data_IF_612188827410
#
_entry.id   IF_612188827410
#
_cell.length_a   1.000
_cell.length_b   1.000
_cell.length_c   1.000
_cell.angle_alpha   90.00
_cell.angle_beta   90.00
_cell.angle_gamma   90.00
#
_symmetry.space_group_name_H-M   'P 1'
#
loop_
_entity.id
_entity.type
_entity.pdbx_description
1 polymer ?
#
# COMPACT_ATOMS: atom_id res chain seq x y z
N UNK A 1 87.32 25.46 11.16
CA UNK A 1 86.01 25.63 10.98
C UNK A 1 85.25 24.24 10.28
N UNK A 2 83.86 23.97 11.17
CA UNK A 2 83.30 22.92 10.98
C UNK A 2 81.31 23.63 10.47
N UNK A 3 81.61 23.08 9.30
CA UNK A 3 80.14 23.55 8.60
C UNK A 3 79.07 22.27 9.33
N UNK A 4 78.07 21.99 9.57
CA UNK A 4 77.19 20.78 10.18
C UNK A 4 76.16 21.42 8.66
N UNK A 5 75.65 19.90 8.72
CA UNK A 5 74.72 20.00 7.33
C UNK A 5 73.66 19.82 8.03
N UNK A 6 72.34 20.48 7.71
CA UNK A 6 70.82 21.13 8.33
C UNK A 6 70.28 19.90 7.36
N UNK A 7 69.67 18.81 7.68
CA UNK A 7 68.35 17.91 7.81
C UNK A 7 66.88 18.56 7.27
N UNK A 8 66.89 18.83 6.16
CA UNK A 8 65.46 19.09 5.61
C UNK A 8 64.74 18.02 6.34
N UNK A 9 63.67 17.84 7.24
CA UNK A 9 62.52 16.99 6.83
C UNK A 9 61.68 17.51 6.15
N UNK A 10 60.88 16.56 4.90
CA UNK A 10 59.73 16.64 4.12
C UNK A 10 58.67 15.73 4.76
N UNK A 11 57.80 16.39 5.85
CA UNK A 11 56.27 15.78 5.73
C UNK A 11 55.97 15.89 4.10
N UNK A 12 55.61 14.56 3.85
CA UNK A 12 54.64 14.32 3.18
C UNK A 12 53.04 13.86 3.84
N UNK A 13 52.70 14.63 3.82
CA UNK A 13 50.49 14.78 3.88
C UNK A 13 50.24 13.95 3.32
N UNK A 14 50.46 12.44 3.37
CA UNK A 14 49.36 11.09 2.66
C UNK A 14 47.53 12.06 2.89
N UNK A 15 47.27 12.86 1.85
CA UNK A 15 45.65 12.63 1.87
C UNK A 15 45.49 11.48 1.46
N UNK A 16 45.01 10.41 2.42
CA UNK A 16 43.93 9.23 2.29
C UNK A 16 42.73 9.65 1.75
N UNK A 17 42.59 9.90 0.81
CA UNK A 17 41.62 9.89 0.11
C UNK A 17 40.46 8.89 -0.06
N UNK A 18 40.15 8.45 1.26
CA UNK A 18 38.69 7.65 1.25
C UNK A 18 37.68 7.99 -0.21
N UNK A 19 37.76 6.58 -0.95
CA UNK A 19 36.88 6.77 -1.69
C UNK A 19 35.47 5.98 -1.25
N UNK A 20 34.69 7.49 -0.88
CA UNK A 20 33.37 6.72 -0.63
C UNK A 20 32.53 5.65 -1.81
N UNK A 21 32.86 4.81 -1.41
CA UNK A 21 32.35 3.88 -2.94
C UNK A 21 30.76 3.78 -2.87
N UNK A 22 30.54 3.89 -3.53
CA UNK A 22 28.90 4.17 -4.68
C UNK A 22 28.50 3.01 -4.79
N UNK A 23 27.32 2.37 -4.26
CA UNK A 23 27.00 1.36 -4.67
C UNK A 23 26.74 1.69 -6.34
N UNK A 24 27.28 0.30 -7.08
CA UNK A 24 27.48 0.08 -8.66
C UNK A 24 25.86 -0.19 -9.23
N UNK A 25 25.00 -0.46 -8.15
CA UNK A 25 23.89 -1.06 -8.42
C UNK A 25 22.97 -0.73 -7.20
N UNK A 26 21.56 -1.03 -7.11
CA UNK A 26 20.44 -0.76 -5.77
C UNK A 26 19.74 -2.68 -6.16
N UNK A 27 20.09 -2.78 -5.08
CA UNK A 27 19.26 -3.89 -4.71
C UNK A 27 17.95 -4.40 -3.95
N UNK A 28 17.06 -4.21 -5.14
CA UNK A 28 16.05 -4.42 -4.04
C UNK A 28 15.01 -5.78 -3.65
N UNK A 29 15.24 -5.67 -2.44
CA UNK A 29 14.36 -6.81 -1.94
C UNK A 29 12.92 -7.35 -2.51
N UNK A 30 12.32 -7.79 -3.38
CA UNK A 30 11.25 -7.83 -3.38
C UNK A 30 10.28 -8.96 -3.19
N UNK A 31 9.39 -9.08 -1.72
CA UNK A 31 8.86 -9.92 -0.82
C UNK A 31 7.73 -9.71 -1.32
N UNK A 32 7.03 -11.08 -1.60
CA UNK A 32 5.63 -11.13 -2.21
C UNK A 32 4.96 -12.65 -1.94
N UNK A 33 3.49 -12.58 -1.88
CA UNK A 33 2.77 -13.66 -2.00
C UNK A 33 3.15 -14.32 -3.46
N UNK A 34 3.98 -14.62 -4.09
CA UNK A 34 4.23 -15.64 -5.32
C UNK A 34 3.65 -17.03 -5.78
N UNK A 35 3.38 -17.60 -4.32
CA UNK A 35 2.31 -18.99 -4.15
C UNK A 35 1.45 -18.82 -2.83
N UNK A 36 0.35 -19.35 -2.73
CA UNK A 36 -0.75 -19.78 -1.63
C UNK A 36 -1.48 -18.51 -1.12
N UNK A 37 -2.80 -18.74 -1.15
CA UNK A 37 -3.67 -17.39 -0.20
C UNK A 37 -3.91 -16.48 -1.10
N UNK A 38 -4.76 -15.86 -0.56
CA UNK A 38 -5.89 -14.68 -1.34
C UNK A 38 -5.08 -13.13 -1.85
N UNK A 39 -3.97 -13.07 -1.39
CA UNK A 39 -2.82 -12.17 -1.73
C UNK A 39 -1.86 -11.79 -3.17
N UNK A 40 -2.19 -13.81 -3.78
CA UNK A 40 -1.17 -13.59 -4.82
C UNK A 40 -1.62 -12.80 -6.16
N UNK A 41 -3.04 -12.84 -6.39
CA UNK A 41 -3.61 -11.49 -7.66
C UNK A 41 -3.09 -10.64 -7.37
N UNK A 42 -3.14 -9.67 -6.10
CA UNK A 42 -2.79 -8.36 -5.68
C UNK A 42 -0.89 -8.32 -5.87
N UNK A 43 -0.36 -9.37 -5.50
CA UNK A 43 1.19 -9.29 -5.07
C UNK A 43 1.41 -9.31 -6.74
N UNK A 44 1.35 -10.14 -7.58
CA UNK A 44 1.62 -9.90 -8.96
C UNK A 44 1.10 -8.93 -9.23
N UNK A 45 -0.11 -8.26 -9.28
CA UNK A 45 0.15 -6.76 -10.08
C UNK A 45 0.90 -5.85 -9.13
N UNK A 46 1.21 -5.79 -8.02
CA UNK A 46 2.25 -5.08 -7.16
C UNK A 46 3.35 -5.08 -7.88
N UNK A 47 4.09 -6.61 -8.10
CA UNK A 47 5.10 -6.66 -9.21
C UNK A 47 5.36 -6.10 -10.65
N UNK A 48 3.99 -6.56 -11.48
CA UNK A 48 4.08 -5.64 -12.65
C UNK A 48 3.89 -4.37 -12.57
N UNK A 49 3.53 -3.43 -11.63
CA UNK A 49 3.35 -1.97 -11.82
C UNK A 49 4.82 -1.65 -11.67
N UNK A 50 5.58 -2.26 -10.57
CA UNK A 50 6.89 -1.67 -10.16
C UNK A 50 7.51 -2.42 -11.16
N UNK A 51 7.95 -3.44 -12.21
CA UNK A 51 8.63 -3.73 -13.12
C UNK A 51 8.43 -2.76 -14.10
N UNK A 52 6.83 -2.09 -14.56
CA UNK A 52 6.66 -1.09 -15.57
C UNK A 52 7.52 0.03 -15.07
N UNK A 53 7.48 0.78 -14.49
CA UNK A 53 7.87 1.79 -13.75
C UNK A 53 9.70 1.89 -13.92
N UNK A 54 10.19 0.24 -13.37
CA UNK A 54 11.65 0.35 -13.63
C UNK A 54 11.98 0.37 -15.05
N UNK A 55 11.21 -0.26 -15.95
CA UNK A 55 11.70 -0.51 -17.17
C UNK A 55 11.38 0.58 -17.73
N UNK A 56 10.49 1.19 -17.47
CA UNK A 56 10.39 3.10 -17.82
C UNK A 56 11.40 3.84 -17.53
N UNK A 57 12.31 3.57 -16.70
CA UNK A 57 13.39 4.77 -16.10
C UNK A 57 14.52 3.45 -16.37
N UNK A 58 14.31 2.62 -17.47
CA UNK A 58 16.00 2.40 -18.26
C UNK A 58 16.31 1.33 -17.39
N UNK A 59 15.96 0.83 -16.63
CA UNK A 59 16.02 -0.71 -16.01
C UNK A 59 17.35 0.04 -14.75
N UNK A 60 16.65 1.31 -14.22
CA UNK A 60 17.50 1.92 -12.83
C UNK A 60 16.56 2.48 -11.95
N UNK A 61 17.63 3.15 -11.03
CA UNK A 61 16.69 3.81 -9.71
C UNK A 61 18.38 5.19 -9.53
N UNK A 62 17.73 6.09 -9.15
CA UNK A 62 18.29 7.27 -9.24
C UNK A 62 19.70 7.12 -10.19
N UNK A 63 19.53 6.84 -11.39
CA UNK A 63 20.47 6.70 -12.62
C UNK A 63 21.36 5.15 -12.42
N UNK A 64 21.51 4.44 -11.03
CA UNK A 64 22.31 3.22 -10.79
C UNK A 64 21.22 2.05 -11.38
N UNK A 65 21.70 0.98 -11.93
CA UNK A 65 21.56 0.06 -12.89
C UNK A 65 20.75 -0.85 -11.15
N UNK A 66 19.38 -1.71 -11.47
CA UNK A 66 18.69 -2.06 -9.93
C UNK A 66 18.69 -3.49 -10.44
N UNK A 67 18.50 -4.34 -9.14
CA UNK A 67 18.98 -6.04 -9.16
C UNK A 67 17.19 -6.30 -7.97
N UNK A 68 16.79 -6.89 -9.11
CA UNK A 68 15.54 -7.39 -8.25
C UNK A 68 15.56 -8.67 -7.45
N UNK A 69 15.81 -9.03 -6.15
CA UNK A 69 15.74 -10.09 -5.44
C UNK A 69 14.34 -10.32 -5.23
N UNK A 70 13.95 -11.30 -5.78
CA UNK A 70 12.62 -11.71 -5.62
C UNK A 70 12.49 -12.82 -4.03
N UNK A 71 11.15 -13.17 -3.73
CA UNK A 71 11.36 -13.85 -2.55
C UNK A 71 9.78 -13.71 -2.12
N UNK A 72 9.45 -15.24 -2.23
CA UNK A 72 8.02 -15.63 -1.89
C UNK A 72 7.73 -15.79 -0.66
N UNK A 73 6.58 -15.30 0.21
CA UNK A 73 6.29 -15.25 1.91
C UNK A 73 4.89 -16.08 2.17
N UNK A 74 4.66 -16.55 1.07
CA UNK A 74 3.43 -17.81 0.81
C UNK A 74 2.36 -17.13 2.12
N UNK A 75 2.04 -15.55 2.05
CA UNK A 75 0.95 -15.34 2.73
C UNK A 75 1.17 -15.55 4.28
N UNK A 76 2.52 -16.33 4.45
CA UNK A 76 3.13 -16.52 5.92
C UNK A 76 3.61 -16.08 6.52
N UNK A 77 3.44 -15.37 7.96
CA UNK A 77 4.32 -14.54 8.54
C UNK A 77 5.81 -14.82 8.67
N UNK A 78 6.00 -16.56 9.18
CA UNK A 78 7.17 -17.06 9.56
C UNK A 78 8.00 -17.37 8.16
N UNK A 79 7.37 -17.71 6.97
CA UNK A 79 8.02 -17.83 5.89
C UNK A 79 9.10 -16.42 5.33
N UNK A 80 7.76 -15.12 5.44
CA UNK A 80 8.33 -14.13 4.90
C UNK A 80 9.58 -13.54 5.60
N UNK A 81 9.29 -13.83 7.14
CA UNK A 81 11.17 -13.47 8.20
C UNK A 81 11.74 -14.27 7.36
N UNK A 82 11.71 -15.63 7.54
CA UNK A 82 13.30 -16.28 7.06
C UNK A 82 13.12 -16.07 5.46
N UNK A 83 12.31 -15.53 4.62
CA UNK A 83 12.53 -15.15 3.16
C UNK A 83 13.40 -13.59 3.38
N UNK A 84 13.00 -12.78 4.24
CA UNK A 84 13.66 -11.17 4.59
C UNK A 84 14.85 -11.25 4.94
N UNK A 85 14.95 -12.82 6.46
CA UNK A 85 16.60 -12.88 6.61
C UNK A 85 17.54 -13.30 5.46
N UNK A 86 17.08 -14.09 4.87
CA UNK A 86 17.84 -14.49 3.12
C UNK A 86 18.31 -13.50 2.40
N UNK A 87 17.28 -12.58 2.26
CA UNK A 87 17.62 -11.31 1.45
C UNK A 87 18.70 -10.12 2.20
N UNK A 88 18.45 -9.93 3.49
CA UNK A 88 19.44 -9.03 3.85
C UNK A 88 21.07 -9.78 3.92
N UNK A 89 21.07 -11.38 5.02
CA UNK A 89 22.39 -11.75 5.02
C UNK A 89 22.90 -12.40 3.84
N UNK A 90 22.68 -12.85 3.22
CA UNK A 90 22.75 -13.64 1.65
C UNK A 90 22.97 -12.58 0.95
N UNK A 91 22.14 -12.22 -0.14
CA UNK A 91 22.30 -11.51 -0.99
C UNK A 91 22.07 -9.75 -0.61
N UNK A 92 21.89 -9.46 0.51
CA UNK A 92 22.91 -7.92 1.05
C UNK A 92 21.61 -6.47 0.00
N UNK A 93 20.18 -7.30 0.06
CA UNK A 93 19.76 -6.13 -0.46
C UNK A 93 19.67 -4.63 0.18
N UNK A 94 19.56 -3.61 -0.22
CA UNK A 94 19.34 -2.38 0.53
C UNK A 94 18.31 -2.04 0.78
N UNK A 95 16.94 -2.04 0.26
CA UNK A 95 16.01 -2.19 0.75
C UNK A 95 14.89 -3.35 0.82
N UNK A 96 13.69 -3.51 0.98
CA UNK A 96 12.59 -4.54 0.88
C UNK A 96 11.02 -3.54 1.00
N UNK A 97 10.48 -4.06 -0.52
CA UNK A 97 9.53 -4.28 -1.15
C UNK A 97 8.31 -4.86 -1.30
N UNK A 98 7.15 -4.72 -1.63
CA UNK A 98 6.09 -5.31 -2.45
C UNK A 98 5.43 -6.79 -1.83
N UNK A 99 5.22 -6.57 -0.26
CA UNK A 99 4.72 -7.53 0.43
C UNK A 99 3.29 -6.84 0.47
N UNK A 100 2.65 -7.52 0.63
CA UNK A 100 1.30 -7.27 0.04
C UNK A 100 0.15 -8.13 1.54
N UNK A 101 0.38 -9.01 1.97
CA UNK A 101 -0.05 -9.68 3.19
C UNK A 101 0.42 -9.57 4.72
N UNK A 102 -0.87 -8.89 4.98
CA UNK A 102 -0.57 -7.97 6.32
C UNK A 102 -0.04 -8.72 7.77
N UNK A 103 0.07 -9.54 7.88
CA UNK A 103 0.44 -10.93 8.69
C UNK A 103 2.02 -10.71 8.27
N UNK A 104 2.35 -11.00 7.21
CA UNK A 104 3.79 -10.00 6.29
C UNK A 104 4.54 -9.33 7.33
N UNK A 105 3.72 -8.15 6.75
CA UNK A 105 3.87 -6.75 7.54
C UNK A 105 4.24 -6.26 8.82
N UNK A 106 3.63 -7.15 9.68
CA UNK A 106 3.84 -6.98 10.83
C UNK A 106 4.69 -7.75 11.49
N UNK A 107 5.26 -8.77 10.56
CA UNK A 107 6.42 -9.66 11.17
C UNK A 107 7.86 -9.46 10.71
N UNK A 108 7.37 -8.66 9.40
CA UNK A 108 9.13 -7.92 9.24
C UNK A 108 9.48 -6.41 9.21
N UNK A 109 8.62 -5.78 9.59
CA UNK A 109 8.52 -4.05 9.68
C UNK A 109 9.38 -4.02 10.98
N UNK A 110 9.37 -4.58 12.20
CA UNK A 110 10.57 -4.64 12.85
C UNK A 110 11.55 -5.18 13.04
N UNK A 111 12.01 -6.23 12.56
CA UNK A 111 13.18 -6.91 11.58
C UNK A 111 13.59 -5.83 11.21
N UNK A 112 13.30 -5.95 9.76
CA UNK A 112 13.80 -4.60 8.74
C UNK A 112 13.96 -3.18 9.95
N UNK A 113 13.82 -2.60 11.17
CA UNK A 113 14.56 -1.69 11.61
C UNK A 113 15.48 -2.41 12.39
N UNK A 114 15.02 -3.09 13.08
CA UNK A 114 16.18 -4.22 13.58
C UNK A 114 17.69 -4.20 12.65
N UNK A 115 17.26 -4.67 11.09
CA UNK A 115 18.51 -4.89 10.95
C UNK A 115 18.77 -3.27 9.91
N UNK A 116 18.15 -2.43 9.77
CA UNK A 116 18.42 -1.27 9.44
C UNK A 116 18.35 -1.24 7.88
N UNK A 117 17.34 -1.82 7.49
CA UNK A 117 17.25 -2.33 6.45
C UNK A 117 15.86 -1.00 6.00
N UNK A 118 15.60 -0.53 4.76
CA UNK A 118 14.50 0.15 4.74
C UNK A 118 13.57 -0.17 4.15
N UNK A 119 12.02 -1.04 4.90
CA UNK A 119 10.71 -1.10 4.57
C UNK A 119 9.80 -0.10 3.84
N UNK A 120 10.18 -0.26 2.31
CA UNK A 120 9.30 0.51 1.74
C UNK A 120 7.88 0.39 1.01
N UNK A 121 6.88 -0.06 2.16
CA UNK A 121 5.51 -0.90 2.08
C UNK A 121 4.94 0.07 0.68
N UNK A 122 4.78 -1.21 -0.04
CA UNK A 122 3.63 -0.76 -1.24
C UNK A 122 2.18 -1.09 -1.39
N UNK A 123 1.80 -1.53 -0.06
CA UNK A 123 0.55 -2.02 -0.09
C UNK A 123 -0.29 -1.04 1.17
N UNK A 124 -0.90 -2.08 2.00
CA UNK A 124 -1.84 -1.55 3.23
C UNK A 124 -0.76 -1.03 4.40
N UNK A 125 -0.75 -0.11 4.97
CA UNK A 125 -0.20 0.63 6.17
C UNK A 125 -1.26 0.23 7.27
N UNK A 126 -0.74 -0.44 8.36
CA UNK A 126 -1.36 -0.68 9.58
C UNK A 126 -0.90 0.19 10.59
N UNK A 127 -1.84 0.55 11.15
CA UNK A 127 -1.89 1.55 12.52
C UNK A 127 -0.24 1.26 12.88
N UNK A 128 -0.09 0.13 13.53
CA UNK A 128 1.08 -0.07 14.31
C UNK A 128 2.55 0.36 13.85
N UNK A 129 2.93 1.33 12.82
CA UNK A 129 4.24 1.34 12.30
C UNK A 129 3.68 3.18 11.76
N UNK A 130 2.66 4.28 12.36
CA UNK A 130 2.41 5.27 12.59
C UNK A 130 2.23 6.19 13.35
N UNK A 131 1.89 7.14 13.04
CA UNK A 131 1.38 8.17 14.48
C UNK A 131 2.83 7.97 15.55
N UNK A 132 2.28 7.96 16.72
CA UNK A 132 3.16 7.27 18.45
C UNK A 132 4.05 6.19 17.36
N UNK A 133 3.52 5.33 16.87
CA UNK A 133 4.22 3.68 16.35
C UNK A 133 5.21 3.70 15.52
N UNK A 134 5.09 4.92 14.71
CA UNK A 134 6.35 5.42 13.99
C UNK A 134 7.78 4.52 14.13
N UNK A 135 8.80 4.22 12.53
CA UNK A 135 9.88 3.75 12.80
C UNK A 135 10.77 4.57 11.73
N UNK A 136 11.90 4.80 11.78
CA UNK A 136 12.80 5.37 10.97
C UNK A 136 12.94 4.35 9.85
N UNK A 137 12.76 3.13 9.81
CA UNK A 137 12.92 2.56 8.68
C UNK A 137 11.78 1.85 7.90
N UNK A 138 10.50 2.23 8.17
CA UNK A 138 9.53 1.78 7.87
C UNK A 138 8.55 2.92 6.95
N UNK A 139 8.53 2.72 5.78
CA UNK A 139 7.66 3.83 4.68
C UNK A 139 6.50 3.23 4.30
N UNK A 140 5.38 3.78 3.90
CA UNK A 140 4.34 3.28 3.49
C UNK A 140 3.83 3.88 1.89
N UNK A 141 4.10 3.64 0.82
CA UNK A 141 3.59 4.30 -0.15
C UNK A 141 2.30 4.10 -0.78
N UNK A 142 1.62 2.57 -0.20
CA UNK A 142 0.59 2.31 -0.54
C UNK A 142 -0.44 3.23 0.07
N UNK A 143 -1.52 2.71 0.57
CA UNK A 143 -2.74 2.99 1.52
C UNK A 143 -2.94 3.05 3.00
N UNK A 144 -3.29 3.71 3.48
CA UNK A 144 -3.23 3.44 4.84
C UNK A 144 -4.50 3.26 5.34
N UNK A 145 -5.12 2.41 6.65
CA UNK A 145 -6.59 1.90 6.42
C UNK A 145 -7.10 3.04 7.61
N UNK A 146 -6.11 3.09 8.66
CA UNK A 146 -7.37 4.48 8.99
C UNK A 146 -8.06 5.55 7.72
N UNK A 147 -6.95 6.12 7.23
CA UNK A 147 -7.04 7.53 6.47
C UNK A 147 -8.02 7.23 5.40
N UNK A 148 -8.35 6.00 5.00
CA UNK A 148 -9.38 5.37 3.85
C UNK A 148 -10.61 5.41 4.74
N UNK A 149 -10.62 4.91 5.88
CA UNK A 149 -12.08 4.42 6.33
C UNK A 149 -12.48 5.53 7.44
N UNK A 150 -11.30 6.65 7.34
CA UNK A 150 -12.04 7.92 8.02
C UNK A 150 -12.84 8.55 7.30
N UNK A 151 -11.71 8.39 6.19
CA UNK A 151 -12.81 9.60 5.01
C UNK A 151 -13.78 8.83 4.41
N UNK A 152 -14.31 7.68 4.65
CA UNK A 152 -15.31 6.88 4.39
C UNK A 152 -16.58 7.14 5.38
N UNK A 153 -16.39 7.06 6.70
CA UNK A 153 -16.80 7.07 7.49
C UNK A 153 -17.78 8.96 7.74
N UNK A 154 -16.12 9.34 7.20
CA UNK A 154 -17.11 11.23 7.75
C UNK A 154 -17.77 11.27 6.45
N UNK A 155 -17.73 10.69 5.31
CA UNK A 155 -18.23 11.30 4.30
C UNK A 155 -19.91 10.32 4.23
N UNK A 156 -19.98 8.74 5.06
CA UNK A 156 -21.38 8.48 5.22
C UNK A 156 -22.00 9.19 6.55
N UNK A 157 -21.36 10.04 7.16
CA UNK A 157 -21.85 10.66 8.39
C UNK A 157 -22.60 11.96 7.73
N UNK A 158 -22.36 12.50 6.42
CA UNK A 158 -22.41 13.80 5.79
C UNK A 158 -24.53 13.55 5.23
N UNK A 159 -24.30 11.89 4.99
CA UNK A 159 -25.65 11.67 3.67
C UNK A 159 -26.64 11.28 4.92
N UNK A 160 -26.73 11.32 6.14
CA UNK A 160 -27.77 11.26 6.93
C UNK A 160 -28.30 10.14 7.56
N UNK A 161 -27.21 8.74 7.11
CA UNK A 161 -27.26 7.73 7.28
C UNK A 161 -27.11 7.17 9.05
N UNK A 162 -28.48 6.95 9.67
CA UNK A 162 -28.70 6.87 10.88
C UNK A 162 -28.15 5.66 11.64
N UNK A 163 -28.44 4.10 10.79
CA UNK A 163 -28.48 2.92 10.98
C UNK A 163 -27.00 2.34 9.94
N UNK A 164 -25.92 2.10 10.06
CA UNK A 164 -24.83 1.42 9.52
C UNK A 164 -24.81 0.24 10.00
N UNK A 165 -24.46 -0.99 9.73
CA UNK A 165 -24.27 -2.24 9.72
C UNK A 165 -23.09 -2.11 10.29
N UNK A 166 -22.15 -2.85 10.37
CA UNK A 166 -20.62 -3.20 10.04
C UNK A 166 -19.92 -4.13 10.19
N UNK A 167 -19.60 -5.06 9.36
CA UNK A 167 -18.73 -6.77 9.50
C UNK A 167 -17.33 -6.56 8.33
N UNK A 168 -16.56 -7.21 9.74
CA UNK A 168 -15.48 -7.15 8.92
C UNK A 168 -14.89 -8.75 9.49
N UNK A 169 -13.65 -9.42 9.05
CA UNK A 169 -12.94 -10.18 9.12
C UNK A 169 -12.40 -10.17 11.18
N UNK A 170 -12.87 -11.30 11.57
CA UNK A 170 -12.59 -11.11 13.47
C UNK A 170 -10.31 -11.12 13.35
N UNK A 171 -10.03 -10.50 12.84
CA UNK A 171 -8.86 -10.39 13.02
C UNK A 171 -8.10 -9.19 13.06
N UNK A 172 -6.77 -8.40 13.52
CA UNK A 172 -6.47 -7.40 13.63
C UNK A 172 -6.49 -6.24 12.71
N UNK A 173 -6.42 -6.61 11.46
CA UNK A 173 -6.79 -5.96 10.39
C UNK A 173 -8.12 -5.14 9.94
N UNK A 174 -8.98 -6.13 10.25
CA UNK A 174 -10.74 -5.82 9.92
C UNK A 174 -11.20 -5.47 11.25
N UNK A 175 -10.66 -5.51 12.23
CA UNK A 175 -11.41 -4.41 13.59
C UNK A 175 -10.93 -2.82 13.26
N UNK A 176 -9.49 -3.10 12.95
CA UNK A 176 -8.94 -1.62 12.64
C UNK A 176 -9.43 -1.27 11.62
N UNK A 177 -10.04 -1.47 10.56
CA UNK A 177 -10.93 -1.03 9.72
C UNK A 177 -12.32 -0.09 10.22
N UNK A 178 -13.01 -1.48 10.91
CA UNK A 178 -13.95 -0.94 11.74
C UNK A 178 -13.78 0.37 12.65
N UNK A 179 -12.46 -0.24 13.44
CA UNK A 179 -12.71 1.40 14.30
C UNK A 179 -12.14 2.49 13.94
N UNK A 180 -11.41 2.76 12.22
CA UNK A 180 -11.11 4.01 12.17
C UNK A 180 -12.45 4.16 11.41
N UNK A 181 -13.33 3.52 10.97
CA UNK A 181 -14.57 4.07 10.22
C UNK A 181 -15.32 4.42 11.36
N UNK A 182 -15.53 4.08 12.58
CA UNK A 182 -16.15 4.22 13.61
C UNK A 182 -15.93 5.79 14.13
N UNK A 183 -14.52 6.29 14.09
CA UNK A 183 -13.97 7.33 14.78
C UNK A 183 -15.04 8.46 13.94
N UNK A 184 -15.30 8.66 12.71
CA UNK A 184 -15.69 9.29 12.14
C UNK A 184 -16.80 9.39 11.49
N UNK A 185 -17.49 8.53 11.90
CA UNK A 185 -19.04 8.29 11.33
C UNK A 185 -19.59 8.55 12.50
N UNK A 186 -19.59 8.58 13.64
CA UNK A 186 -19.72 9.24 14.90
C UNK A 186 -21.17 9.27 15.52
N UNK A 187 -22.15 8.01 14.56
CA UNK A 187 -22.98 8.05 14.88
C UNK A 187 -23.17 6.52 15.78
N UNK A 188 -24.47 6.02 16.42
CA UNK A 188 -24.59 4.69 16.59
C UNK A 188 -24.75 3.98 15.62
N UNK A 189 -24.20 2.44 15.78
CA UNK A 189 -24.30 1.06 14.59
C UNK A 189 -25.65 0.76 15.42
N UNK A 190 -26.22 0.34 14.04
CA UNK A 190 -27.41 -0.62 13.84
C UNK A 190 -26.49 -2.17 14.21
N UNK A 191 -25.69 -2.72 14.26
CA UNK A 191 -24.87 -3.89 14.40
C UNK A 191 -23.47 -3.79 14.60
N UNK A 192 -22.50 -4.56 14.95
CA UNK A 192 -21.14 -5.26 14.62
C UNK A 192 -20.72 -6.22 14.87
N UNK A 193 -20.27 -6.96 13.62
CA UNK A 193 -19.93 -8.40 13.28
C UNK A 193 -18.56 -8.59 12.88
N UNK A 194 -18.07 -9.86 14.05
CA UNK A 194 -16.53 -9.89 13.01
C UNK A 194 -16.66 -11.22 12.59
N UNK A 195 -16.79 -11.69 11.37
CA UNK A 195 -16.99 -13.30 11.05
C UNK A 195 -15.57 -13.90 10.82
N UNK A 196 -15.79 -15.25 11.07
CA UNK A 196 -13.75 -16.06 11.10
C UNK A 196 -13.46 -16.05 9.58
N UNK A 197 -12.04 -15.56 9.26
CA UNK A 197 -11.45 -15.95 8.57
C UNK A 197 -11.89 -16.57 7.40
N UNK A 198 -11.96 -17.78 7.99
CA UNK A 198 -12.40 -18.68 7.03
C UNK A 198 -13.36 -19.03 6.80
N UNK A 199 -14.74 -18.13 6.87
CA UNK A 199 -16.03 -18.24 6.55
C UNK A 199 -16.03 -18.23 5.13
N UNK A 200 -16.82 -18.88 4.62
CA UNK A 200 -17.83 -19.69 3.32
C UNK A 200 -18.59 -19.30 3.15
N UNK A 201 -19.91 -19.45 4.19
CA UNK A 201 -21.07 -19.27 4.06
C UNK A 201 -21.75 -18.08 4.81
N UNK A 202 -22.14 -16.94 4.93
CA UNK A 202 -22.37 -15.97 5.49
C UNK A 202 -23.65 -15.53 6.45
N UNK A 203 -24.69 -16.89 5.86
CA UNK A 203 -26.09 -16.67 6.20
C UNK A 203 -26.85 -16.02 7.79
N UNK A 204 -25.69 -17.00 8.57
CA UNK A 204 -25.76 -16.22 9.76
C UNK A 204 -25.71 -14.91 10.18
N UNK A 205 -24.55 -14.04 9.69
CA UNK A 205 -24.25 -12.56 9.49
C UNK A 205 -25.29 -11.97 8.48
N UNK A 206 -25.56 -12.62 7.31
CA UNK A 206 -26.58 -11.85 7.12
C UNK A 206 -28.17 -12.03 7.40
N UNK A 207 -28.27 -13.04 8.05
CA UNK A 207 -29.43 -12.71 8.38
C UNK A 207 -29.59 -11.63 9.87
N UNK A 208 -28.70 -11.50 10.70
CA UNK A 208 -28.30 -10.66 11.55
C UNK A 208 -28.54 -9.23 11.14
N UNK A 209 -28.32 -9.16 9.54
CA UNK A 209 -27.97 -7.64 9.17
C UNK A 209 -29.69 -7.82 8.54
N UNK A 210 -30.18 -8.18 8.10
CA UNK A 210 -31.58 -8.09 7.50
C UNK A 210 -32.55 -7.88 8.90
N UNK A 211 -31.96 -9.06 10.13
CA UNK A 211 -33.03 -8.17 11.35
C UNK A 211 -32.84 -7.13 11.38
N UNK A 212 -31.83 -6.24 11.74
CA UNK A 212 -31.13 -4.81 11.87
C UNK A 212 -31.84 -4.10 11.15
N UNK A 213 -32.04 -4.33 10.20
CA UNK A 213 -33.22 -3.22 9.02
C UNK A 213 -31.70 -1.93 8.91
N UNK A 214 -30.65 -2.12 8.52
CA UNK A 214 -29.79 -1.11 8.46
C UNK A 214 -30.37 0.04 7.28
N UNK A 215 -29.59 1.22 7.47
CA UNK A 215 -30.13 2.54 5.96
C UNK A 215 -28.59 1.74 4.90
N UNK A 216 -27.32 1.19 5.55
CA UNK A 216 -26.54 0.65 4.79
C UNK A 216 -25.55 0.18 5.58
N UNK A 217 -24.87 -1.22 4.48
CA UNK A 217 -23.63 -1.60 5.09
C UNK A 217 -22.69 -1.25 5.44
N UNK A 218 -21.66 -1.52 5.98
CA UNK A 218 -20.38 -1.07 5.84
C UNK A 218 -19.24 -2.72 6.28
N UNK A 219 -18.64 -3.01 4.49
CA UNK A 219 -18.20 -4.45 5.07
C UNK A 219 -16.31 -3.96 4.40
N UNK A 220 -15.87 -4.64 5.36
CA UNK A 220 -14.33 -5.14 4.73
C UNK A 220 -14.04 -6.85 4.57
N UNK A 221 -14.10 -7.10 3.16
CA UNK A 221 -13.54 -7.98 2.66
C UNK A 221 -12.58 -7.77 1.76
N UNK A 222 -11.63 -8.99 0.78
CA UNK A 222 -11.12 -8.87 -0.08
C UNK A 222 -10.87 -10.24 -0.63
N UNK A 223 -10.71 -9.90 -1.90
CA UNK A 223 -10.17 -10.99 -2.88
C UNK A 223 -11.28 -11.78 -2.96
N UNK A 224 -11.32 -13.42 -3.32
CA UNK A 224 -12.33 -14.33 -3.53
C UNK A 224 -13.41 -14.51 -2.25
N UNK A 225 -13.29 -13.85 -0.97
CA UNK A 225 -14.16 -13.94 -0.18
C UNK A 225 -14.64 -12.60 -0.19
N UNK A 226 -14.44 -11.67 -1.05
CA UNK A 226 -15.35 -10.34 -1.11
C UNK A 226 -16.27 -10.85 -1.99
N UNK A 227 -16.15 -11.19 -3.32
CA UNK A 227 -16.74 -11.73 -4.33
C UNK A 227 -18.02 -13.12 -3.48
N UNK A 228 -18.03 -13.69 -2.87
CA UNK A 228 -18.50 -14.17 -1.90
C UNK A 228 -19.35 -13.46 -1.61
N UNK A 229 -18.69 -13.09 -0.53
CA UNK A 229 -19.91 -12.16 0.67
C UNK A 229 -21.05 -11.39 0.09
N UNK A 230 -20.26 -10.65 -1.18
CA UNK A 230 -21.08 -9.87 -1.90
C UNK A 230 -22.48 -10.92 -2.77
N UNK A 231 -22.03 -11.85 -3.36
CA UNK A 231 -22.98 -12.85 -4.27
C UNK A 231 -23.86 -13.03 -2.85
N UNK A 232 -23.78 -13.97 -1.54
CA UNK A 232 -24.82 -13.98 -0.77
C UNK A 232 -25.32 -13.38 -0.29
N UNK A 233 -24.82 -11.60 0.34
CA UNK A 233 -25.57 -10.77 0.37
C UNK A 233 -26.71 -10.51 -0.47
N UNK A 234 -26.14 -10.50 -1.79
CA UNK A 234 -27.34 -10.25 -3.05
C UNK A 234 -28.52 -11.25 -2.97
N UNK A 235 -28.05 -12.80 -2.95
CA UNK A 235 -28.96 -14.00 -2.91
C UNK A 235 -30.05 -13.65 -1.53
N UNK A 236 -29.36 -13.00 -0.49
CA UNK A 236 -30.00 -12.93 0.85
C UNK A 236 -30.93 -11.86 0.84
N UNK A 237 -31.15 -11.09 -0.43
CA UNK A 237 -32.41 -10.15 -0.90
C UNK A 237 -32.07 -8.61 -0.07
N UNK A 238 -30.78 -8.47 -0.14
CA UNK A 238 -30.08 -7.16 0.78
C UNK A 238 -30.06 -6.20 -0.37
N UNK A 239 -29.58 -6.66 -1.40
CA UNK A 239 -29.19 -5.71 -2.65
C UNK A 239 -29.22 -4.34 -2.42
N UNK A 240 -30.89 -3.77 -2.15
CA UNK A 240 -31.46 -2.59 -1.71
C UNK A 240 -30.72 -1.89 -1.32
N UNK A 241 -30.40 -2.75 -0.37
CA UNK A 241 -29.48 -1.85 0.98
C UNK A 241 -28.16 -1.55 0.36
N UNK A 242 -27.88 0.14 0.38
CA UNK A 242 -26.39 0.27 0.23
C UNK A 242 -24.70 -0.57 0.42
N UNK A 243 -24.35 -0.85 0.19
CA UNK A 243 -22.76 -1.66 0.52
C UNK A 243 -22.02 -0.74 0.48
N UNK A 244 -21.03 -0.49 1.62
CA UNK A 244 -20.00 0.36 1.32
C UNK A 244 -18.74 -0.72 1.83
N UNK A 245 -17.72 0.60 1.55
CA UNK A 245 -16.58 -0.21 2.28
C UNK A 245 -15.09 0.27 1.82
N UNK A 246 -14.00 -0.15 2.42
CA UNK A 246 -12.78 0.05 1.73
C UNK A 246 -12.42 -0.33 0.13
N UNK A 247 -11.44 -0.08 -0.70
CA UNK A 247 -11.15 -0.61 -1.99
C UNK A 247 -11.12 -1.93 -2.13
N UNK A 248 -10.63 -3.19 -1.23
CA UNK A 248 -10.61 -4.36 -1.61
C UNK A 248 -11.84 -5.04 -1.43
N UNK A 249 -12.98 -4.17 -1.00
CA UNK A 249 -14.55 -5.10 -1.42
C UNK A 249 -15.15 -5.21 -2.76
N UNK A 250 -14.42 -4.18 -3.50
CA UNK A 250 -14.53 -4.31 -4.69
C UNK A 250 -13.27 -3.78 -5.53
N UNK A 251 -12.35 -4.68 -5.98
CA UNK A 251 -11.71 -4.71 -6.74
C UNK A 251 -11.33 -5.07 -7.42
N UNK A 252 -10.16 -5.03 -9.03
CA UNK A 252 -9.96 -5.65 -9.95
C UNK A 252 -10.05 -7.00 -9.98
N UNK A 253 -9.74 -7.62 -9.09
CA UNK A 253 -9.94 -9.37 -9.15
C UNK A 253 -11.30 -9.94 -8.50
N UNK A 254 -12.09 -9.29 -7.67
CA UNK A 254 -13.24 -9.53 -6.88
C UNK A 254 -14.39 -8.86 -7.93
N UNK A 255 -14.38 -7.64 -8.60
CA UNK A 255 -15.34 -7.58 -9.48
C UNK A 255 -15.49 -8.43 -10.59
N UNK A 256 -14.93 -9.01 -10.69
CA UNK A 256 -15.41 -10.92 -11.89
C UNK A 256 -16.01 -11.83 -11.46
N UNK A 257 -15.15 -11.88 -10.51
CA UNK A 257 -15.55 -12.96 -9.46
C UNK A 257 -17.08 -13.11 -8.73
N UNK A 258 -17.27 -11.20 -8.89
CA UNK A 258 -19.11 -11.43 -7.79
C UNK A 258 -19.75 -10.98 -8.67
N UNK A 259 -19.70 -11.04 -10.10
CA UNK A 259 -20.37 -10.75 -11.74
C UNK A 259 -21.51 -9.38 -11.26
N UNK A 260 -22.42 -9.60 -11.50
CA UNK A 260 -23.82 -8.57 -11.63
C UNK A 260 -24.25 -8.65 -9.80
N UNK A 261 -23.80 -9.17 -8.91
CA UNK A 261 -23.82 -8.96 -7.88
C UNK A 261 -23.47 -7.79 -7.20
N UNK A 262 -22.19 -7.29 -8.02
CA UNK A 262 -21.13 -6.47 -7.54
C UNK A 262 -21.88 -4.92 -8.13
N UNK A 263 -23.06 -4.57 -8.74
CA UNK A 263 -23.15 -3.59 -9.14
C UNK A 263 -23.80 -2.89 -8.35
N UNK A 264 -23.63 -1.75 -7.94
CA UNK A 264 -24.28 -0.79 -7.04
C UNK A 264 -22.67 -0.67 -5.65
N UNK A 265 -22.20 -1.83 -5.91
CA UNK A 265 -21.26 -1.57 -4.10
C UNK A 265 -20.64 0.00 -4.28
N UNK A 266 -20.26 0.36 -3.55
CA UNK A 266 -19.15 1.69 -3.43
C UNK A 266 -18.26 1.56 -2.39
N UNK A 267 -16.70 1.76 -2.59
CA UNK A 267 -15.79 1.67 -2.01
C UNK A 267 -15.09 3.23 -2.12
N UNK A 268 -14.13 2.89 -0.85
CA UNK A 268 -13.26 4.43 -1.14
C UNK A 268 -11.76 4.01 -1.11
N UNK A 269 -11.12 4.64 -2.00
CA UNK A 269 -9.96 4.15 -2.10
C UNK A 269 -9.29 5.31 -2.53
N UNK A 270 -7.67 5.39 -2.37
CA UNK A 270 -6.63 6.59 -3.04
C UNK A 270 -6.41 6.54 -4.89
N UNK A 271 -6.92 5.50 -5.13
CA UNK A 271 -6.92 5.24 -7.10
C UNK A 271 -7.94 4.92 -7.50
N UNK A 272 -8.03 5.10 -9.01
CA UNK A 272 -9.06 4.55 -9.78
C UNK A 272 -8.14 4.62 -11.34
N UNK A 273 -8.56 3.64 -11.83
CA UNK A 273 -8.07 3.86 -13.56
C UNK A 273 -8.60 5.05 -14.37
N UNK A 274 -9.74 5.62 -13.89
CA UNK A 274 -10.55 6.72 -14.95
C UNK A 274 -10.22 8.21 -14.26
N UNK A 275 -9.20 8.43 -13.25
CA UNK A 275 -8.93 9.76 -12.86
C UNK A 275 -8.57 10.52 -14.01
N UNK A 276 -8.55 11.68 -14.09
CA UNK A 276 -8.26 12.30 -14.92
C UNK A 276 -6.71 13.34 -15.14
N UNK A 277 -5.67 12.84 -14.44
CA UNK A 277 -4.45 13.63 -14.31
C UNK A 277 -3.83 12.51 -15.62
N UNK A 278 -3.04 13.42 -15.98
CA UNK A 278 -1.93 13.16 -17.15
C UNK A 278 -1.20 12.30 -17.34
N UNK A 279 -0.61 11.93 -15.33
CA UNK A 279 0.65 10.73 -15.03
C UNK A 279 -0.33 9.62 -15.10
N UNK A 280 -1.74 9.57 -14.78
CA UNK A 280 -2.54 8.54 -14.92
C UNK A 280 -3.17 7.81 -15.92
N UNK A 281 -3.45 8.79 -17.05
CA UNK A 281 -3.71 8.30 -18.36
C UNK A 281 -2.55 7.51 -18.90
N UNK A 282 -1.26 8.08 -18.90
CA UNK A 282 0.10 7.40 -19.18
C UNK A 282 0.06 6.24 -18.74
N UNK A 283 -0.02 5.98 -17.16
CA UNK A 283 0.35 4.78 -16.28
C UNK A 283 -0.60 3.92 -16.59
N UNK A 284 -1.43 4.44 -17.41
CA UNK A 284 -2.79 3.15 -17.51
C UNK A 284 -2.88 2.46 -18.91
N UNK A 285 -2.18 3.61 -19.93
CA UNK A 285 -1.91 3.03 -21.49
C UNK A 285 -1.06 2.52 -21.64
N UNK A 286 0.23 2.68 -20.46
CA UNK A 286 1.50 2.20 -20.52
C UNK A 286 1.50 0.43 -20.26
N UNK A 287 0.25 0.48 -18.97
CA UNK A 287 0.05 -1.20 -18.41
C UNK A 287 -0.49 -1.73 -19.58
N UNK A 288 -1.61 -1.16 -19.76
CA UNK A 288 -2.63 -2.12 -20.86
C UNK A 288 -1.34 -2.56 -21.88
N UNK A 289 -0.53 -1.83 -22.59
CA UNK A 289 -0.13 -1.95 -23.57
C UNK A 289 1.45 -3.20 -23.34
N UNK A 290 1.87 -3.00 -22.19
CA UNK A 290 3.08 -4.31 -21.44
C UNK A 290 2.60 -5.35 -21.27
N UNK A 291 1.34 -5.38 -20.20
CA UNK A 291 0.12 -6.81 -19.82
C UNK A 291 -0.62 -7.20 -20.81
N UNK A 292 -1.21 -6.58 -21.54
CA UNK A 292 -2.29 -6.94 -22.52
C UNK A 292 -3.57 -6.49 -21.03
N UNK A 293 -4.09 -5.98 -20.03
CA UNK A 293 -4.68 -6.35 -18.65
C UNK A 293 -4.72 -4.84 -18.47
N UNK A 294 -6.19 -4.20 -17.60
CA UNK A 294 -6.29 -3.00 -17.24
C UNK A 294 -5.28 -2.79 -16.40
N UNK A 295 -5.07 -1.72 -15.73
CA UNK A 295 -4.17 -1.64 -14.50
C UNK A 295 -4.90 -1.42 -13.17
N UNK A 296 -4.61 -2.19 -12.01
CA UNK A 296 -5.11 -2.48 -10.80
C UNK A 296 -5.06 -1.49 -9.55
N UNK A 297 -5.37 -1.31 -8.89
CA UNK A 297 -5.35 -0.62 -7.75
C UNK A 297 -4.19 -0.76 -7.08
N UNK A 298 -3.51 -2.40 -6.82
CA UNK A 298 -2.30 -2.69 -6.91
C UNK A 298 -1.03 -2.58 -7.79
N UNK A 299 -1.27 -2.19 -9.07
CA UNK A 299 -0.32 -2.19 -10.03
C UNK A 299 0.05 -0.64 -9.64
N UNK A 300 -1.00 0.01 -9.59
CA UNK A 300 -0.43 1.65 -9.36
C UNK A 300 0.68 1.98 -7.64
N UNK A 301 0.19 1.41 -7.06
CA UNK A 301 0.80 0.95 -5.87
C UNK A 301 2.50 0.58 -6.00
N UNK A 302 2.26 -0.64 -6.59
CA UNK A 302 4.17 -1.16 -7.43
C UNK A 302 4.58 -0.27 -7.89
N UNK A 303 3.92 0.59 -8.93
CA UNK A 303 4.58 1.64 -9.76
C UNK A 303 4.91 2.99 -8.98
N UNK A 304 4.09 3.28 -7.83
CA UNK A 304 4.53 4.45 -7.07
C UNK A 304 5.55 4.09 -6.27
N UNK A 305 5.82 3.22 -5.76
CA UNK A 305 6.94 2.32 -5.07
C UNK A 305 7.90 2.52 -5.77
N UNK A 306 7.94 2.23 -6.83
CA UNK A 306 9.39 2.48 -7.77
C UNK A 306 9.63 3.31 -7.83
N UNK A 307 8.87 4.81 -8.33
CA UNK A 307 9.26 6.15 -8.59
C UNK A 307 9.56 6.92 -6.91
N UNK A 308 8.90 6.39 -6.30
CA UNK A 308 9.59 7.10 -4.46
C UNK A 308 10.67 6.89 -4.51
N UNK A 309 11.13 5.33 -4.73
CA UNK A 309 12.57 5.00 -4.34
C UNK A 309 13.51 5.34 -5.59
N UNK A 310 13.40 5.63 -6.94
CA UNK A 310 13.85 6.17 -7.64
C UNK A 310 14.05 7.97 -7.24
N UNK A 311 13.48 8.66 -6.92
CA UNK A 311 13.49 9.82 -6.48
C UNK A 311 14.59 10.11 -5.50
N UNK A 312 14.18 8.72 -4.20
CA UNK A 312 14.76 9.26 -3.07
C UNK A 312 16.37 8.72 -3.37
N UNK A 313 16.67 7.63 -3.98
CA UNK A 313 17.86 7.31 -4.61
C UNK A 313 18.94 8.10 -5.74
N UNK A 314 18.08 9.07 -6.28
CA UNK A 314 18.13 10.15 -6.70
C UNK A 314 19.00 11.67 -6.17
N UNK A 315 18.11 11.45 -5.15
CA UNK A 315 18.47 12.73 -3.94
C UNK A 315 19.25 12.47 -3.31
N UNK A 316 20.37 11.44 -2.98
CA UNK A 316 21.36 11.00 -2.52
C UNK A 316 22.28 10.71 -3.55
N UNK A 317 22.57 10.80 -4.65
CA UNK A 317 23.26 10.35 -5.70
C UNK A 317 23.63 9.42 -6.08
N UNK A 318 22.89 8.24 -5.48
CA UNK A 318 22.82 6.61 -5.32
C UNK A 318 23.48 6.03 -3.81
N UNK A 319 23.94 7.04 -3.23
CA UNK A 319 24.63 6.67 -1.87
C UNK A 319 23.79 6.37 -0.55
N UNK A 320 22.75 4.89 -0.97
CA UNK A 320 21.92 4.98 -0.36
C UNK A 320 22.64 4.23 0.96
N UNK A 321 23.94 3.74 1.52
CA UNK A 321 24.42 3.17 2.80
C UNK A 321 24.42 4.17 3.54
N UNK A 322 24.62 5.49 3.38
CA UNK A 322 24.16 6.75 4.55
C UNK A 322 22.83 7.08 4.59
N UNK A 323 22.20 5.85 5.68
CA UNK A 323 20.98 5.73 6.00
C UNK A 323 20.50 6.83 6.45
N UNK A 324 21.06 7.63 7.24
CA UNK A 324 20.50 9.07 7.54
C UNK A 324 20.02 10.15 6.30
N UNK A 325 20.88 9.98 5.51
CA UNK A 325 20.81 10.72 4.14
C UNK A 325 19.44 10.19 3.32
N UNK A 326 19.77 8.94 2.92
CA UNK A 326 18.82 7.96 2.62
C UNK A 326 17.41 8.32 3.15
N UNK A 327 17.00 8.44 4.23
CA UNK A 327 16.06 8.06 5.25
C UNK A 327 15.51 9.94 5.03
N UNK A 328 16.33 10.95 5.15
CA UNK A 328 16.03 12.21 4.87
C UNK A 328 15.14 12.26 3.44
N UNK A 329 15.99 11.70 2.51
CA UNK A 329 15.61 11.95 1.21
C UNK A 329 14.00 10.83 0.54
N UNK A 330 13.76 9.82 1.28
CA UNK A 330 12.57 9.37 1.29
C UNK A 330 11.70 10.34 1.80
N UNK A 331 11.58 10.83 3.39
CA UNK A 331 10.77 11.78 3.71
C UNK A 331 10.48 12.73 3.03
N UNK A 332 11.40 13.79 2.27
CA UNK A 332 11.32 14.64 1.05
C UNK A 332 10.68 14.58 -0.17
N UNK A 333 10.14 13.33 -0.52
CA UNK A 333 9.97 13.10 -1.55
C UNK A 333 8.71 13.53 -1.89
N UNK A 334 8.71 13.48 -3.22
CA UNK A 334 7.43 14.87 -3.68
C UNK A 334 7.66 14.95 -4.99
N UNK A 335 6.46 13.41 -5.75
CA UNK A 335 6.46 14.46 -7.47
C UNK A 335 4.50 13.93 -7.28
N UNK A 336 4.17 13.97 -9.19
CA UNK A 336 2.99 13.23 -9.39
C UNK A 336 2.54 11.80 -9.63
N UNK A 337 2.33 10.97 -9.08
CA UNK A 337 2.10 9.80 -9.26
C UNK A 337 0.13 9.79 -9.78
N UNK A 338 0.64 8.61 -10.49
CA UNK A 338 -0.89 8.46 -11.16
C UNK A 338 -2.17 8.24 -10.19
N UNK A 339 -1.72 8.24 -9.13
CA UNK A 339 -3.17 8.70 -8.27
C UNK A 339 -3.38 10.21 -7.58
N UNK A 340 -2.07 11.23 -8.75
CA UNK A 340 -1.80 12.52 -8.12
C UNK A 340 -1.14 12.98 -7.32
N UNK A 341 -0.77 13.98 -7.04
CA UNK A 341 0.03 14.29 -5.96
C UNK A 341 0.32 13.29 -4.88
N UNK A 342 1.70 12.92 -4.93
CA UNK A 342 2.40 12.21 -3.40
C UNK A 342 3.59 12.59 -2.80
N UNK A 343 3.54 12.61 -1.27
CA UNK A 343 4.27 12.71 -0.42
C UNK A 343 3.95 11.85 0.99
N UNK A 344 5.03 11.82 1.69
CA UNK A 344 5.11 11.41 2.65
C UNK A 344 4.48 12.27 4.08
N UNK A 345 3.79 12.06 5.16
CA UNK A 345 3.13 12.62 6.07
C UNK A 345 5.03 12.27 6.79
N UNK A 346 4.62 13.19 8.43
CA UNK A 346 6.50 13.34 8.95
C UNK A 346 6.12 11.90 9.59
N UNK A 347 4.90 10.68 9.97
CA UNK A 347 5.31 9.19 10.22
C UNK A 347 5.25 8.62 9.27
N UNK A 348 6.07 8.93 7.83
CA UNK A 348 6.19 8.00 6.61
C UNK A 348 4.71 7.51 6.27
N UNK A 349 3.46 7.90 6.42
CA UNK A 349 2.38 7.39 5.61
C UNK A 349 2.02 8.26 4.57
N UNK A 350 1.38 7.91 4.10
CA UNK A 350 1.24 8.49 2.57
C UNK A 350 0.33 9.47 2.86
N UNK A 351 0.52 10.75 1.97
CA UNK A 351 -0.87 11.95 1.99
C UNK A 351 -1.21 11.55 0.75
N UNK A 352 -2.29 11.52 0.88
CA UNK A 352 -2.99 11.55 -0.76
C UNK A 352 -4.52 11.54 -0.78
N UNK A 353 -5.14 12.15 -2.19
CA UNK A 353 -6.53 12.10 -1.86
C UNK A 353 -7.25 10.73 -1.60
N UNK A 354 -8.64 10.74 -1.43
CA UNK A 354 -9.18 9.65 -1.33
C UNK A 354 -10.79 9.90 -1.99
N UNK A 355 -10.89 8.77 -2.86
CA UNK A 355 -12.62 8.65 -3.71
C UNK A 355 -13.40 7.72 -3.40
N UNK A 356 -14.81 8.31 -4.01
CA UNK A 356 -15.71 7.25 -3.49
C UNK A 356 -15.82 6.90 -5.22
N UNK A 357 -15.83 5.45 -5.33
CA UNK A 357 -15.69 4.70 -6.49
C UNK A 357 -17.00 4.03 -6.29
N UNK A 358 -17.46 3.80 -7.69
CA UNK A 358 -18.96 2.71 -7.76
C UNK A 358 -18.62 1.57 -8.84
N UNK A 359 -19.48 0.46 -9.03
CA UNK A 359 -19.23 -0.46 -9.47
C UNK A 359 -20.60 -0.17 -10.55
N UNK A 360 -20.73 -0.47 -11.99
CA UNK A 360 -21.43 -0.55 -13.00
C UNK A 360 -21.19 -1.00 -14.17
N UNK A 361 -22.24 -1.32 -14.67
CA UNK A 361 -22.41 -2.43 -15.73
C UNK A 361 -22.20 -1.40 -17.05
N UNK A 362 -21.18 -1.22 -18.09
CA UNK A 362 -20.83 -0.71 -19.33
C UNK A 362 -21.90 -0.85 -20.15
N UNK A 363 -21.99 0.29 -20.98
CA UNK A 363 -23.14 -0.02 -22.12
C UNK A 363 -22.36 -1.52 -23.01
N UNK A 364 -21.04 -1.96 -22.87
CA UNK A 364 -20.77 -3.11 -23.72
C UNK A 364 -21.05 -4.50 -22.33
N UNK A 365 -21.71 -4.45 -21.68
CA UNK A 365 -21.55 -5.64 -20.83
C UNK A 365 -20.62 -5.60 -19.70
N UNK A 366 -19.35 -4.85 -19.52
CA UNK A 366 -18.92 -5.03 -18.77
C UNK A 366 -18.65 -4.42 -17.31
N UNK A 367 -18.12 -5.17 -16.29
CA UNK A 367 -18.36 -4.56 -14.76
C UNK A 367 -17.34 -3.48 -15.30
N UNK A 368 -17.62 -2.71 -14.49
CA UNK A 368 -16.58 -0.94 -14.20
C UNK A 368 -16.59 -0.52 -12.99
N UNK A 369 -15.42 -0.33 -12.30
CA UNK A 369 -15.61 0.42 -10.65
C UNK A 369 -15.08 1.91 -11.25
N UNK A 370 -16.10 2.97 -11.39
CA UNK A 370 -15.74 4.16 -11.50
C UNK A 370 -16.08 5.37 -10.27
N UNK A 371 -14.90 6.63 -10.69
CA UNK A 371 -14.58 7.21 -9.73
C UNK A 371 -15.93 8.12 -10.05
N UNK A 372 -16.99 8.59 -8.67
CA UNK A 372 -17.69 9.24 -8.80
C UNK A 372 -17.61 11.01 -7.65
N UNK A 373 -16.36 10.89 -7.29
CA UNK A 373 -16.05 12.09 -6.42
C UNK A 373 -15.14 11.53 -5.79
N UNK A 374 -13.64 12.75 -5.49
CA UNK A 374 -13.39 12.74 -4.00
C UNK A 374 -13.72 12.87 -2.93
N UNK A 375 -13.47 12.40 -2.08
CA UNK A 375 -14.37 12.68 -0.74
C UNK A 375 -13.64 13.63 0.33
N UNK A 376 -11.86 13.09 0.00
CA UNK A 376 -11.47 13.69 0.72
C UNK A 376 -10.11 13.77 0.41
N UNK A 377 -9.29 15.29 0.76
CA UNK A 377 -7.82 15.84 -0.55
C UNK A 377 -6.93 16.10 0.41
N UNK A 378 -5.84 15.04 0.16
CA UNK A 378 -4.20 15.54 0.72
C UNK A 378 -4.71 14.37 2.38
N UNK A 379 -5.61 13.91 2.06
CA UNK A 379 -5.98 13.68 3.69
C UNK A 379 -4.33 12.44 4.00
N UNK A 380 -4.03 12.36 5.70
CA UNK A 380 -3.05 11.57 5.45
C UNK A 380 -3.37 11.27 6.96
N UNK A 381 -2.98 10.03 7.49
CA UNK A 381 -3.33 9.41 8.91
C UNK A 381 -3.51 10.49 10.30
N UNK A 382 -4.34 10.49 11.29
CA UNK A 382 -4.48 11.03 12.44
C UNK A 382 -3.51 10.70 13.93
N UNK A 383 -3.17 12.15 13.92
CA UNK A 383 -2.04 12.15 15.19
C UNK A 383 -0.46 11.76 14.47
N UNK A 384 0.05 11.93 12.89
CA UNK A 384 1.13 11.31 12.43
C UNK A 384 2.24 12.68 13.31
N UNK A 385 1.59 13.76 13.71
CA UNK A 385 2.42 14.68 14.50
C UNK A 385 2.82 14.34 15.73
N UNK A 386 2.67 13.05 15.87
CA UNK A 386 3.14 12.39 17.64
C UNK A 386 4.33 11.77 17.37
N UNK A 387 4.79 11.63 16.33
CA UNK A 387 5.50 10.29 15.65
C UNK A 387 6.89 11.06 16.37
N UNK A 388 7.69 10.55 16.68
CA UNK A 388 8.96 11.19 17.09
C UNK A 388 10.03 9.83 16.69
N UNK A 389 11.03 10.28 15.38
CA UNK A 389 12.15 9.40 14.98
C UNK A 389 13.69 10.26 15.57
#
# INVERSE_FOLDING_TARGET
>A
MNLTPRTLAACLLSCAMTTAWSADKIKVGFLATASGGPTTGPSKDVRAGFDLAIKQLGGKLGGLPVEVVAGDDQASPDVGKQAFDRMVKRDKIDVVTGVVASGVIYAIAPQAAQQQVFFVNSNVGPRDFVADKCNAFYFNTGWHIESVNEALGKYLATLGLKKIFVIAAGVPVGREHIEAFKRTYGAPLAGEIYYKPQTLDFSAELAQIRAAKPDAVYAFAFGPLSANFVKQYAQAGLKDIPLFGPAPLADEDSIPAGGDAMIGVTTAGHWNFDLAHDTNKKFVAAFQKEYGKDATLASEQGYTTAMALDAAVKAVGGKIEDKQAFRKALENVSFEAPRGPFKFNVDHSPVQNIYLRKVFKSDKGDLVNRTQKMIAAGHSVRGASSCSM
#
